data_IF_733109495917
#
_entry.id   IF_733109495917
#
_cell.length_a   1.000
_cell.length_b   1.000
_cell.length_c   1.000
_cell.angle_alpha   90.00
_cell.angle_beta   90.00
_cell.angle_gamma   90.00
#
_symmetry.space_group_name_H-M   'P 1'
#
loop_
_entity.id
_entity.type
_entity.pdbx_description
1 polymer ?
#
# COMPACT_ATOMS: atom_id res chain seq x y z
N UNK A 1 -40.36 32.19 52.96
CA UNK A 1 -40.18 32.93 53.24
C UNK A 1 -38.64 33.08 53.64
N UNK A 2 -37.82 33.62 52.28
CA UNK A 2 -36.50 33.90 52.39
C UNK A 2 -36.42 35.40 52.55
N UNK A 3 -36.27 35.64 53.91
CA UNK A 3 -35.91 37.11 54.46
C UNK A 3 -34.21 37.12 54.28
N UNK A 4 -34.20 37.32 52.90
CA UNK A 4 -32.46 38.39 52.42
C UNK A 4 -32.24 39.27 52.90
N UNK A 5 -31.87 39.60 54.25
CA UNK A 5 -31.37 40.71 54.53
C UNK A 5 -30.32 40.90 53.44
N UNK A 6 -31.01 42.10 52.54
CA UNK A 6 -29.63 42.40 51.66
C UNK A 6 -29.03 43.90 52.30
N UNK A 7 -27.75 43.24 52.41
CA UNK A 7 -26.74 44.23 53.35
C UNK A 7 -26.21 45.00 52.01
N UNK A 8 -26.60 46.17 51.98
CA UNK A 8 -26.60 47.33 51.02
C UNK A 8 -24.99 48.12 51.54
N UNK A 9 -23.53 48.06 50.76
CA UNK A 9 -22.20 48.52 51.02
C UNK A 9 -22.78 49.26 49.94
N UNK A 10 -21.88 50.75 50.69
CA UNK A 10 -21.21 51.73 50.10
C UNK A 10 -19.89 52.00 49.58
N UNK A 11 -19.63 52.23 48.17
CA UNK A 11 -18.10 51.92 47.64
C UNK A 11 -17.22 53.39 48.34
N UNK A 12 -16.19 53.14 48.03
CA UNK A 12 -15.31 54.33 48.16
C UNK A 12 -15.55 55.70 46.98
N UNK A 13 -16.69 55.02 46.13
CA UNK A 13 -16.94 56.56 45.55
C UNK A 13 -18.29 56.88 45.41
N UNK A 14 -18.80 56.22 46.66
CA UNK A 14 -20.67 56.30 47.13
C UNK A 14 -21.54 56.21 46.05
N UNK A 15 -21.27 54.38 45.84
CA UNK A 15 -21.78 53.83 44.77
C UNK A 15 -22.81 53.27 45.66
N UNK A 16 -23.94 52.35 45.35
CA UNK A 16 -24.50 51.49 46.54
C UNK A 16 -24.26 50.40 45.90
N UNK A 17 -23.71 49.46 46.66
CA UNK A 17 -23.04 47.76 45.96
C UNK A 17 -23.99 46.57 46.53
N UNK A 18 -24.33 45.72 46.78
CA UNK A 18 -24.69 44.45 47.23
C UNK A 18 -23.92 43.84 47.54
N UNK A 19 -22.24 44.08 47.07
CA UNK A 19 -21.13 42.93 47.59
C UNK A 19 -20.30 44.31 48.52
N UNK A 20 -18.98 44.20 48.90
CA UNK A 20 -18.23 44.84 49.39
C UNK A 20 -17.02 45.01 48.05
N UNK A 21 -16.71 46.39 48.39
CA UNK A 21 -16.03 46.68 46.82
C UNK A 21 -15.20 45.74 46.21
N UNK A 22 -14.36 44.98 47.25
CA UNK A 22 -13.18 44.48 47.19
C UNK A 22 -13.76 42.79 46.58
N UNK A 23 -14.73 42.37 47.04
CA UNK A 23 -15.50 41.02 46.90
C UNK A 23 -15.76 41.20 45.20
N UNK A 24 -16.87 42.74 44.61
CA UNK A 24 -16.80 42.99 43.83
C UNK A 24 -16.01 42.92 42.92
N UNK A 25 -15.32 43.52 43.13
CA UNK A 25 -14.04 43.78 42.04
C UNK A 25 -13.26 42.71 41.72
N UNK A 26 -13.02 41.33 43.06
CA UNK A 26 -12.39 40.14 42.66
C UNK A 26 -13.32 39.30 41.82
N UNK A 27 -14.95 38.94 42.06
CA UNK A 27 -15.56 38.44 41.43
C UNK A 27 -15.68 38.81 39.72
N UNK A 28 -15.42 40.54 39.20
CA UNK A 28 -15.29 40.94 38.03
C UNK A 28 -14.27 40.08 37.23
N UNK A 29 -13.29 40.38 38.13
CA UNK A 29 -12.02 39.87 37.59
C UNK A 29 -11.70 38.55 37.32
N UNK A 30 -12.51 37.32 37.70
CA UNK A 30 -12.46 36.25 38.22
C UNK A 30 -13.64 35.82 36.43
N UNK A 31 -14.25 36.44 36.53
CA UNK A 31 -15.44 36.89 35.57
C UNK A 31 -14.67 36.26 34.56
N UNK A 32 -14.33 37.63 34.51
CA UNK A 32 -13.46 38.09 32.76
C UNK A 32 -12.49 37.44 32.35
N UNK A 33 -11.67 36.70 33.72
CA UNK A 33 -10.18 36.07 33.33
C UNK A 33 -11.14 34.42 32.70
N UNK A 34 -12.43 33.84 33.48
CA UNK A 34 -13.21 32.54 33.28
C UNK A 34 -14.04 32.78 31.59
N UNK A 35 -14.13 34.02 30.82
CA UNK A 35 -14.40 34.34 29.83
C UNK A 35 -13.08 34.14 28.90
N UNK A 36 -12.02 34.84 29.04
CA UNK A 36 -11.18 34.85 28.44
C UNK A 36 -10.71 32.84 27.91
N UNK A 37 -10.88 32.54 29.36
CA UNK A 37 -10.00 31.10 29.62
C UNK A 37 -10.95 30.52 28.36
N UNK A 38 -12.38 30.52 28.07
CA UNK A 38 -13.40 29.94 27.66
C UNK A 38 -13.42 29.91 26.36
N UNK A 39 -13.33 31.44 25.92
CA UNK A 39 -12.60 31.80 24.56
C UNK A 39 -11.48 31.35 24.05
N UNK A 40 -10.14 30.87 24.96
CA UNK A 40 -9.13 30.35 24.45
C UNK A 40 -8.97 28.85 23.97
N UNK A 41 -9.57 28.54 25.19
CA UNK A 41 -9.97 27.09 24.93
C UNK A 41 -10.82 26.76 23.77
N UNK A 42 -11.72 27.38 23.19
CA UNK A 42 -12.51 27.17 21.90
C UNK A 42 -11.75 27.45 20.76
N UNK A 43 -10.86 27.99 20.70
CA UNK A 43 -9.80 28.50 19.85
C UNK A 43 -8.77 27.23 19.40
N UNK A 44 -8.65 26.96 20.75
CA UNK A 44 -7.80 25.54 20.79
C UNK A 44 -8.48 24.64 20.26
N UNK A 45 -9.93 24.38 20.51
CA UNK A 45 -10.34 23.16 19.98
C UNK A 45 -10.02 23.17 18.66
N UNK A 46 -10.46 24.25 17.88
CA UNK A 46 -10.88 24.71 16.91
C UNK A 46 -9.25 24.44 16.03
N UNK A 47 -8.31 24.83 16.33
CA UNK A 47 -7.06 24.36 15.32
C UNK A 47 -6.76 23.18 15.70
N UNK A 48 -6.90 22.42 16.79
CA UNK A 48 -6.74 20.99 16.96
C UNK A 48 -7.61 20.36 16.03
N UNK A 49 -9.32 20.67 16.03
CA UNK A 49 -9.75 19.79 14.76
C UNK A 49 -9.27 20.27 13.36
N UNK A 50 -8.75 21.76 12.84
CA UNK A 50 -8.09 21.85 12.01
C UNK A 50 -7.02 20.76 11.58
N UNK A 51 -6.23 20.79 12.72
CA UNK A 51 -5.02 20.10 12.39
C UNK A 51 -5.53 18.37 11.79
N UNK A 52 -6.14 17.87 12.81
CA UNK A 52 -6.84 16.50 12.46
C UNK A 52 -7.61 16.38 11.10
N UNK A 53 -8.10 17.46 10.79
CA UNK A 53 -8.66 17.06 9.00
C UNK A 53 -7.98 17.13 8.18
N UNK A 54 -6.97 17.98 8.61
CA UNK A 54 -5.69 18.00 7.42
C UNK A 54 -4.61 16.80 7.75
N UNK A 55 -4.50 16.25 8.71
CA UNK A 55 -3.82 15.00 9.18
C UNK A 55 -4.43 13.96 8.28
N UNK A 56 -5.76 14.09 8.73
CA UNK A 56 -7.10 12.96 7.50
C UNK A 56 -6.69 12.71 6.27
N UNK A 57 -7.24 14.03 5.96
CA UNK A 57 -6.91 14.26 4.17
C UNK A 57 -5.13 13.76 3.51
N UNK A 58 -4.32 13.89 4.58
CA UNK A 58 -2.67 14.06 4.32
C UNK A 58 -2.55 11.91 4.50
N UNK A 59 -3.36 11.27 5.37
CA UNK A 59 -3.15 9.53 5.36
C UNK A 59 -4.39 9.13 4.02
N UNK A 60 -5.08 9.81 4.02
CA UNK A 60 -5.75 9.39 2.27
C UNK A 60 -5.31 9.20 1.33
N UNK A 61 -4.26 10.59 1.37
CA UNK A 61 -3.35 10.90 0.11
C UNK A 61 -1.99 9.54 -0.17
N UNK A 62 -1.62 9.47 1.43
CA UNK A 62 -0.49 8.37 1.40
C UNK A 62 -1.23 7.26 1.02
N UNK A 63 -2.20 6.70 1.65
CA UNK A 63 -2.99 5.54 1.45
C UNK A 63 -3.58 5.06 -0.27
N UNK A 64 -4.21 6.13 -0.71
CA UNK A 64 -4.03 6.10 -2.22
C UNK A 64 -2.71 5.98 -3.22
N UNK A 65 -1.53 6.62 -2.50
CA UNK A 65 -0.11 6.51 -3.28
C UNK A 65 0.17 5.02 -2.90
N UNK A 66 0.15 4.68 -1.68
CA UNK A 66 0.77 3.27 -1.73
C UNK A 66 -0.39 2.28 -2.29
N UNK A 67 -1.80 2.15 -2.13
CA UNK A 67 -2.56 1.28 -3.43
C UNK A 67 -1.57 1.28 -4.91
N UNK A 68 -1.51 2.34 -5.31
CA UNK A 68 -0.83 2.81 -6.75
C UNK A 68 0.38 1.96 -6.73
N UNK A 69 1.14 1.87 -5.87
CA UNK A 69 2.03 1.41 -5.85
C UNK A 69 2.65 0.23 -5.98
N UNK A 70 1.32 -0.26 -4.85
CA UNK A 70 1.15 -1.89 -4.96
C UNK A 70 0.42 -2.58 -6.05
N UNK A 71 -0.08 -2.19 -6.69
CA UNK A 71 -0.68 -1.98 -8.09
C UNK A 71 0.17 -2.17 -8.93
N UNK A 72 1.26 -1.19 -9.48
CA UNK A 72 2.11 -1.46 -9.95
C UNK A 72 3.00 -2.49 -10.18
N UNK A 73 3.34 -2.71 -8.74
CA UNK A 73 4.30 -3.55 -8.65
C UNK A 73 4.08 -5.45 -8.79
N UNK A 74 2.73 -5.07 -8.50
CA UNK A 74 1.72 -6.42 -8.43
C UNK A 74 1.52 -6.69 -10.16
N UNK A 75 1.18 -6.13 -10.88
CA UNK A 75 1.28 -6.11 -12.70
C UNK A 75 3.03 -6.57 -13.23
N UNK A 76 3.38 -5.94 -12.51
CA UNK A 76 4.94 -5.85 -13.48
C UNK A 76 5.48 -7.10 -12.99
N UNK A 77 5.41 -7.70 -11.26
CA UNK A 77 5.58 -9.63 -10.98
C UNK A 77 4.85 -9.79 -11.73
N UNK A 78 3.32 -9.83 -11.96
CA UNK A 78 2.71 -10.96 -12.80
C UNK A 78 3.29 -10.91 -14.37
N UNK A 79 3.29 -9.73 -15.01
CA UNK A 79 4.22 -9.48 -16.32
C UNK A 79 5.47 -10.87 -16.72
N UNK A 80 6.15 -10.32 -15.36
CA UNK A 80 7.54 -11.28 -15.77
C UNK A 80 7.51 -12.49 -15.31
N UNK A 81 6.41 -13.09 -14.58
CA UNK A 81 6.22 -14.43 -13.62
C UNK A 81 5.61 -14.87 -15.25
N UNK A 82 4.25 -14.30 -15.86
CA UNK A 82 3.81 -14.90 -17.17
C UNK A 82 4.78 -15.46 -18.25
N UNK A 83 5.64 -13.86 -18.45
CA UNK A 83 6.40 -13.76 -19.37
C UNK A 83 7.47 -15.25 -19.29
N UNK A 84 7.97 -15.63 -18.34
CA UNK A 84 8.91 -16.52 -18.07
C UNK A 84 7.94 -17.80 -18.59
N UNK A 85 6.88 -18.24 -17.56
CA UNK A 85 6.35 -19.08 -18.09
C UNK A 85 5.64 -19.43 -19.38
N UNK A 86 5.61 -18.69 -19.86
CA UNK A 86 5.40 -18.62 -21.80
C UNK A 86 6.44 -19.33 -22.52
N UNK A 87 7.58 -18.24 -21.73
CA UNK A 87 9.36 -18.84 -22.52
C UNK A 87 9.61 -20.20 -21.91
N UNK A 88 9.46 -20.60 -21.11
CA UNK A 88 9.43 -22.04 -20.45
C UNK A 88 8.83 -22.90 -21.20
N UNK A 89 7.51 -22.77 -21.32
CA UNK A 89 6.77 -23.29 -22.03
C UNK A 89 7.40 -23.56 -23.36
N UNK A 90 7.71 -22.45 -24.01
CA UNK A 90 7.59 -22.52 -25.16
C UNK A 90 8.89 -23.84 -25.68
N UNK A 91 10.01 -23.06 -24.90
CA UNK A 91 11.17 -23.62 -25.23
C UNK A 91 11.20 -25.33 -24.77
N UNK A 92 10.12 -25.51 -24.23
CA UNK A 92 10.34 -27.28 -23.78
C UNK A 92 9.21 -27.56 -25.33
N UNK A 93 8.17 -27.12 -25.90
CA UNK A 93 8.14 -27.49 -27.09
C UNK A 93 8.88 -28.02 -28.04
N UNK A 94 9.68 -26.84 -28.04
CA UNK A 94 10.85 -26.75 -29.18
C UNK A 94 12.04 -27.90 -28.62
N UNK A 95 11.99 -28.01 -27.78
CA UNK A 95 13.09 -29.14 -27.19
C UNK A 95 12.80 -30.26 -27.48
N UNK A 96 11.26 -30.99 -27.27
CA UNK A 96 10.22 -31.95 -27.27
C UNK A 96 10.46 -32.52 -29.34
N UNK A 97 10.22 -30.94 -30.11
CA UNK A 97 10.54 -31.20 -31.30
C UNK A 97 11.77 -31.66 -31.98
N UNK A 98 12.87 -30.77 -30.78
CA UNK A 98 14.11 -31.33 -31.77
C UNK A 98 14.38 -32.40 -31.59
N UNK A 99 14.29 -33.34 -30.14
CA UNK A 99 14.12 -34.36 -29.73
C UNK A 99 13.60 -35.66 -30.60
N UNK A 100 12.34 -35.14 -30.80
CA UNK A 100 11.92 -36.15 -32.21
C UNK A 100 12.34 -36.51 -33.71
N UNK A 101 12.80 -35.12 -33.84
CA UNK A 101 13.52 -34.79 -35.51
C UNK A 101 15.21 -35.86 -35.24
N UNK A 102 15.65 -35.78 -34.16
CA UNK A 102 16.44 -36.66 -34.03
C UNK A 102 16.44 -38.27 -33.55
N UNK A 103 15.50 -38.11 -32.97
CA UNK A 103 14.93 -39.61 -33.04
C UNK A 103 14.73 -40.07 -34.33
N UNK A 104 14.42 -39.36 -35.22
CA UNK A 104 13.97 -40.01 -36.78
C UNK A 104 15.07 -39.97 -37.71
N UNK A 105 15.83 -39.14 -37.53
CA UNK A 105 17.13 -39.13 -38.21
C UNK A 105 18.00 -40.31 -37.76
N UNK A 106 18.32 -40.45 -36.50
CA UNK A 106 18.52 -41.58 -35.98
C UNK A 106 18.00 -42.90 -36.19
N UNK A 107 16.78 -43.31 -36.26
CA UNK A 107 16.65 -44.02 -37.10
C UNK A 107 17.13 -44.35 -38.48
N UNK A 108 16.89 -43.57 -39.60
CA UNK A 108 17.09 -42.95 -40.58
C UNK A 108 18.38 -43.73 -40.92
N UNK A 109 19.59 -43.54 -39.94
CA UNK A 109 20.88 -43.60 -40.21
C UNK A 109 21.04 -44.73 -39.89
N UNK A 110 20.29 -45.54 -38.88
CA UNK A 110 20.86 -47.34 -38.45
C UNK A 110 19.94 -48.14 -39.80
N UNK A 111 18.89 -47.66 -40.36
CA UNK A 111 18.42 -48.20 -41.22
C UNK A 111 19.64 -48.57 -42.49
N UNK A 112 20.44 -47.29 -42.72
CA UNK A 112 21.00 -47.18 -43.93
C UNK A 112 22.24 -48.01 -43.54
N UNK A 113 23.10 -47.85 -42.46
CA UNK A 113 23.90 -48.25 -41.79
C UNK A 113 23.79 -50.31 -42.19
N UNK A 114 22.31 -50.58 -42.12
CA UNK A 114 22.30 -52.17 -41.93
C UNK A 114 21.82 -52.13 -43.56
N UNK A 115 21.50 -51.48 -44.34
CA UNK A 115 21.35 -51.67 -46.05
C UNK A 115 22.92 -51.88 -46.13
N UNK A 116 23.83 -50.71 -45.69
CA UNK A 116 25.15 -50.91 -46.03
C UNK A 116 25.64 -52.29 -46.04
N UNK A 117 25.85 -52.82 -44.68
CA UNK A 117 26.32 -53.60 -44.16
C UNK A 117 26.07 -55.26 -45.33
N UNK A 118 24.54 -55.41 -45.49
CA UNK A 118 23.65 -56.01 -46.08
C UNK A 118 24.41 -55.60 -47.54
N UNK A 119 24.60 -55.15 -48.20
CA UNK A 119 25.43 -54.46 -49.58
C UNK A 119 26.40 -55.34 -49.75
N UNK A 120 27.54 -54.98 -48.04
CA UNK A 120 28.98 -55.30 -48.18
C UNK A 120 29.08 -56.62 -48.21
N UNK A 121 28.21 -57.35 -47.39
CA UNK A 121 28.07 -59.02 -47.49
C UNK A 121 27.84 -59.58 -48.54
N UNK A 122 26.80 -59.31 -49.20
CA UNK A 122 26.47 -59.71 -50.85
C UNK A 122 27.49 -59.46 -52.02
N UNK A 123 28.40 -58.22 -51.67
CA UNK A 123 29.60 -58.29 -52.68
C UNK A 123 30.66 -59.32 -51.99
N UNK A 124 30.81 -59.55 -51.04
CA UNK A 124 31.85 -60.44 -50.45
C UNK A 124 31.39 -61.77 -50.94
N UNK A 125 30.16 -62.52 -51.14
CA UNK A 125 29.56 -63.62 -51.28
C UNK A 125 30.05 -63.77 -52.79
N UNK A 126 29.68 -62.45 -53.78
CA UNK A 126 29.53 -62.61 -55.15
C UNK A 126 31.37 -62.98 -55.73
N UNK A 127 32.00 -61.82 -55.01
CA UNK A 127 33.64 -62.02 -54.80
C UNK A 127 34.17 -63.28 -54.41
N UNK A 128 33.77 -63.63 -53.57
CA UNK A 128 34.32 -65.63 -52.98
C UNK A 128 33.62 -66.44 -53.63
N UNK A 129 32.76 -66.22 -55.28
CA UNK A 129 32.12 -67.25 -55.90
C UNK A 129 32.14 -67.29 -56.94
N UNK A 130 33.79 -66.46 -57.66
CA UNK A 130 34.47 -66.31 -58.74
C UNK A 130 35.91 -66.84 -58.25
#
# INVERSE_FOLDING_TARGET
MIDTDVTVSFDSANRLRVLPEDAYIHSTDLRDTSVEFSTKSSRFNDVVGTVVSHLAAQAEQIDEARLRVIGARTMTAMERDEGRERKIAHLQTVLAEKRRELARVEEHRRSMEALEMERKATLERLMNNE
#
